data_IF_773509711767
#
_entry.id   IF_773509711767
#
_cell.length_a   1.000
_cell.length_b   1.000
_cell.length_c   1.000
_cell.angle_alpha   90.00
_cell.angle_beta   90.00
_cell.angle_gamma   90.00
#
_symmetry.space_group_name_H-M   'P 1'
#
loop_
_entity.id
_entity.type
_entity.pdbx_description
1 polymer ?
#
# COMPACT_ATOMS: atom_id res chain seq x y z
N UNK A 1 -10.60 0.65 10.52
CA UNK A 1 -10.64 0.16 10.06
C UNK A 1 -9.82 -1.30 9.99
N UNK A 2 -10.00 -2.35 9.97
CA UNK A 2 -9.45 -3.48 10.07
C UNK A 2 -8.64 -4.20 8.96
N UNK A 3 -8.04 -5.02 9.03
CA UNK A 3 -7.29 -5.58 7.60
C UNK A 3 -6.47 -7.20 8.52
N UNK A 4 -6.35 -7.98 7.95
CA UNK A 4 -5.69 -9.11 8.24
C UNK A 4 -5.15 -9.76 6.36
N UNK A 5 -4.13 -11.02 7.22
CA UNK A 5 -3.91 -11.55 5.74
C UNK A 5 -4.78 -12.82 5.51
N UNK A 6 -4.26 -13.73 4.70
CA UNK A 6 -5.37 -14.86 4.25
C UNK A 6 -5.59 -16.01 5.01
N UNK A 7 -4.54 -16.29 6.15
CA UNK A 7 -4.79 -17.35 6.93
C UNK A 7 -5.59 -16.51 7.96
N UNK A 8 -4.95 -15.34 8.19
CA UNK A 8 -5.87 -14.24 9.90
C UNK A 8 -4.44 -14.38 10.40
N UNK A 9 -3.42 -14.68 10.50
CA UNK A 9 -2.22 -15.07 11.61
C UNK A 9 -1.95 -13.48 12.20
N UNK A 10 -1.63 -12.15 10.60
CA UNK A 10 -1.77 -11.47 10.96
C UNK A 10 -2.57 -10.47 10.49
N UNK A 11 -2.97 -9.72 11.71
CA UNK A 11 -4.17 -8.64 11.84
C UNK A 11 -3.32 -7.22 12.34
N UNK A 12 -4.24 -5.98 11.90
CA UNK A 12 -4.06 -4.60 12.19
C UNK A 12 -4.79 -3.87 12.02
N UNK A 13 -5.17 -2.55 12.99
CA UNK A 13 -6.09 -1.31 12.76
C UNK A 13 -5.52 -0.32 12.04
N UNK A 14 -6.22 0.54 11.56
CA UNK A 14 -6.09 1.90 11.15
C UNK A 14 -7.33 3.00 11.58
N UNK A 15 -6.63 3.78 12.26
CA UNK A 15 -7.76 5.06 13.00
C UNK A 15 -7.58 6.14 12.03
N UNK A 16 -6.71 6.26 11.37
CA UNK A 16 -6.70 7.39 10.23
C UNK A 16 -7.77 7.45 9.24
N UNK A 17 -8.48 8.83 8.67
CA UNK A 17 -9.31 9.15 7.77
C UNK A 17 -8.37 9.24 6.35
N UNK A 18 -8.84 7.94 5.45
CA UNK A 18 -8.28 8.04 4.41
C UNK A 18 -9.03 8.73 3.51
N UNK A 19 -8.66 9.52 2.21
CA UNK A 19 -8.96 10.09 1.05
C UNK A 19 -9.61 9.60 0.17
N UNK A 20 -7.83 8.43 -0.06
CA UNK A 20 -7.78 7.87 -1.75
C UNK A 20 -6.82 7.04 -1.21
N UNK A 21 -7.01 5.70 -2.26
CA UNK A 21 -5.84 5.03 -2.54
C UNK A 21 -5.21 4.96 -3.64
N UNK A 22 -4.12 4.30 -3.70
CA UNK A 22 -2.97 4.45 -5.07
C UNK A 22 -2.92 2.82 -6.31
N UNK A 23 -2.97 3.33 -6.54
CA UNK A 23 -2.01 2.26 -7.87
C UNK A 23 -0.82 2.62 -7.92
N UNK A 24 0.25 2.04 -7.85
CA UNK A 24 1.44 1.56 -8.04
C UNK A 24 1.51 0.63 -9.34
N UNK A 25 1.79 1.05 -10.90
CA UNK A 25 2.24 0.31 -11.71
C UNK A 25 3.45 -0.85 -12.28
N UNK A 26 4.40 0.17 -10.96
CA UNK A 26 5.74 -0.70 -11.81
C UNK A 26 6.35 -1.87 -11.13
N UNK A 27 7.44 -2.58 -12.07
CA UNK A 27 7.54 -3.76 -12.49
C UNK A 27 7.66 -4.32 -10.40
N UNK A 28 8.44 -3.48 -9.98
CA UNK A 28 8.43 -4.29 -8.29
C UNK A 28 7.15 -4.52 -7.67
N UNK A 29 6.18 -3.63 -7.81
CA UNK A 29 4.56 -3.93 -7.74
C UNK A 29 3.84 -4.59 -8.04
N UNK A 30 4.13 -5.31 -9.67
CA UNK A 30 3.65 -6.30 -10.37
C UNK A 30 4.15 -7.62 -10.04
N UNK A 31 5.69 -7.47 -9.62
CA UNK A 31 6.30 -8.77 -9.35
C UNK A 31 5.59 -8.92 -7.58
N UNK A 32 5.35 -8.36 -6.90
CA UNK A 32 4.83 -7.84 -5.50
C UNK A 32 3.47 -8.73 -5.29
N UNK A 33 2.50 -8.15 -6.37
CA UNK A 33 1.35 -8.90 -6.09
C UNK A 33 0.67 -10.09 -7.14
N UNK A 34 1.98 -10.03 -8.33
CA UNK A 34 1.53 -11.13 -9.55
C UNK A 34 0.44 -10.32 -9.87
N UNK A 35 0.40 -9.15 -10.28
CA UNK A 35 -0.78 -8.60 -10.84
C UNK A 35 -0.64 -7.13 -11.23
N UNK A 36 -1.24 -6.83 -12.49
CA UNK A 36 -1.27 -5.49 -12.54
C UNK A 36 0.01 -4.54 -11.74
N UNK A 37 -0.56 -4.37 -10.11
CA UNK A 37 -0.06 -3.03 -9.66
C UNK A 37 -0.67 -3.45 -8.15
N UNK A 38 0.28 -3.10 -7.11
CA UNK A 38 -0.44 -2.95 -5.72
C UNK A 38 -1.51 -1.60 -5.61
N UNK A 39 -2.52 -1.79 -4.84
CA UNK A 39 -3.37 -0.82 -4.58
C UNK A 39 -2.93 -0.62 -3.12
N UNK A 40 -2.78 0.36 -2.42
CA UNK A 40 -2.61 1.10 -1.15
C UNK A 40 -2.33 2.11 -0.43
N UNK A 41 -2.35 2.41 0.33
CA UNK A 41 -2.28 3.77 1.15
C UNK A 41 -1.27 3.79 1.58
N UNK A 42 -1.15 5.37 2.57
CA UNK A 42 0.23 5.33 3.47
C UNK A 42 -0.64 5.99 4.43
N UNK A 43 -0.73 5.44 5.78
CA UNK A 43 -0.75 6.24 7.12
C UNK A 43 0.54 6.11 7.94
N UNK A 44 -0.08 7.06 8.79
CA UNK A 44 1.08 7.84 10.23
C UNK A 44 1.48 6.40 10.81
N UNK A 45 2.44 6.13 11.28
CA UNK A 45 2.80 5.46 12.39
C UNK A 45 1.76 4.96 13.34
N UNK A 46 1.59 6.62 13.73
CA UNK A 46 0.35 7.01 15.25
C UNK A 46 -1.02 6.36 14.89
N UNK A 47 -1.53 5.85 13.62
CA UNK A 47 -2.56 5.60 12.85
C UNK A 47 -2.92 4.20 12.92
N UNK A 48 -1.65 3.38 13.01
CA UNK A 48 -1.12 2.34 12.62
C UNK A 48 -1.69 1.62 14.13
N UNK A 49 -2.06 0.19 14.22
CA UNK A 49 -1.51 -0.89 15.55
C UNK A 49 -1.61 -2.12 14.98
N UNK A 50 -0.25 -2.85 15.12
CA UNK A 50 -0.72 -4.22 15.12
C UNK A 50 -1.76 -4.82 16.16
N UNK A 51 -2.25 -5.92 15.52
CA UNK A 51 -3.37 -6.65 16.46
C UNK A 51 -2.79 -7.72 16.76
N UNK A 52 -2.31 -8.75 15.88
CA UNK A 52 -1.96 -9.92 15.89
C UNK A 52 -0.73 -10.36 14.69
N UNK A 53 0.24 -11.13 15.01
CA UNK A 53 0.96 -11.72 14.52
C UNK A 53 2.15 -10.96 13.93
N UNK A 54 2.53 -9.82 14.57
CA UNK A 54 3.68 -8.96 13.88
C UNK A 54 5.03 -10.30 14.11
N UNK A 55 5.20 -10.79 15.34
CA UNK A 55 6.13 -12.37 14.73
C UNK A 55 6.29 -13.08 14.15
N UNK A 56 5.30 -13.05 13.60
CA UNK A 56 5.05 -13.72 12.30
C UNK A 56 5.10 -13.58 10.37
N UNK A 57 6.10 -12.55 10.36
CA UNK A 57 6.02 -11.28 9.45
C UNK A 57 7.39 -11.85 8.89
N UNK A 58 7.58 -12.22 7.82
CA UNK A 58 8.71 -12.57 7.05
C UNK A 58 9.40 -10.95 6.39
N UNK A 59 10.77 -10.69 6.38
CA UNK A 59 10.97 -9.20 6.19
C UNK A 59 12.11 -9.47 4.90
N UNK A 60 12.11 -9.12 3.92
CA UNK A 60 12.86 -8.73 2.20
C UNK A 60 12.86 -7.59 1.92
N UNK A 61 13.95 -6.93 1.82
CA UNK A 61 14.80 -6.16 1.24
C UNK A 61 15.20 -6.14 -0.16
N UNK A 62 15.15 -5.16 -1.14
CA UNK A 62 16.01 -4.69 -2.01
C UNK A 62 16.89 -3.90 -2.10
N UNK A 63 18.10 -3.86 -2.84
CA UNK A 63 19.31 -3.19 -2.83
C UNK A 63 18.75 -1.61 -3.07
N UNK A 64 17.79 -1.66 -3.45
CA UNK A 64 17.39 -0.46 -4.07
C UNK A 64 16.35 0.20 -3.17
N UNK A 65 16.11 -0.64 -1.82
CA UNK A 65 15.35 0.19 -0.74
C UNK A 65 13.66 -0.40 -0.70
N UNK A 66 13.85 -0.83 -1.80
CA UNK A 66 12.15 -1.53 -2.06
C UNK A 66 11.14 -2.86 -0.87
N UNK A 67 10.99 -3.11 -0.56
CA UNK A 67 10.53 -3.62 0.72
C UNK A 67 9.23 -4.70 0.77
N UNK A 68 9.40 -6.47 0.54
CA UNK A 68 8.71 -6.84 0.66
C UNK A 68 8.61 -7.73 2.11
N UNK A 69 7.25 -7.46 3.21
CA UNK A 69 6.66 -8.16 4.28
C UNK A 69 6.03 -8.95 4.13
N UNK A 70 6.01 -10.17 4.65
CA UNK A 70 4.60 -11.04 4.17
C UNK A 70 4.43 -11.71 5.32
N UNK A 71 3.36 -12.32 5.47
CA UNK A 71 3.14 -13.02 6.69
C UNK A 71 3.44 -14.65 6.05
N UNK A 72 4.24 -15.59 7.00
CA UNK A 72 5.70 -16.46 6.82
C UNK A 72 4.38 -17.94 6.62
N UNK A 73 3.50 -17.41 7.34
CA UNK A 73 2.54 -18.72 7.28
C UNK A 73 1.78 -18.84 5.66
N UNK A 74 1.22 -17.93 5.05
CA UNK A 74 0.32 -17.71 4.22
C UNK A 74 1.23 -16.79 2.99
N UNK A 75 2.03 -16.54 3.50
CA UNK A 75 2.21 -15.51 2.03
C UNK A 75 2.46 -14.23 1.95
N UNK A 76 1.12 -13.68 1.71
CA UNK A 76 0.06 -12.91 1.89
C UNK A 76 1.39 -11.71 1.98
N UNK A 77 0.98 -10.42 1.35
CA UNK A 77 1.63 -9.28 1.49
C UNK A 77 1.18 -8.57 2.78
N UNK A 78 2.30 -7.60 3.57
CA UNK A 78 0.90 -7.35 4.58
C UNK A 78 2.05 -5.92 4.94
N UNK A 79 1.19 -4.80 6.00
CA UNK A 79 1.49 -3.73 6.08
C UNK A 79 3.26 -3.66 6.47
N UNK A 80 3.75 -2.96 5.48
CA UNK A 80 5.20 -2.30 6.09
C UNK A 80 5.65 -0.78 6.53
N UNK A 81 6.61 -0.81 7.43
CA UNK A 81 7.56 0.55 7.65
C UNK A 81 8.00 1.27 6.17
N UNK A 82 7.64 2.88 5.55
CA UNK A 82 7.81 2.80 4.44
C UNK A 82 9.23 3.68 4.75
N UNK A 83 10.29 2.67 4.33
CA UNK A 83 11.71 3.21 4.60
C UNK A 83 11.73 3.18 6.09
N UNK A 84 12.33 4.35 6.49
CA UNK A 84 12.92 4.65 7.36
C UNK A 84 12.08 5.60 8.41
N UNK A 85 11.05 5.94 7.20
CA UNK A 85 9.62 7.06 8.00
C UNK A 85 9.05 7.03 8.99
N UNK A 86 8.52 8.14 9.41
CA UNK A 86 7.03 7.97 10.56
C UNK A 86 5.74 7.35 10.11
N UNK A 87 5.98 6.15 8.59
CA UNK A 87 4.70 6.35 7.83
C UNK A 87 4.54 4.76 7.22
N UNK A 88 3.58 3.92 7.34
CA UNK A 88 3.02 2.61 7.17
C UNK A 88 2.67 2.52 5.58
N UNK A 89 3.43 1.95 4.93
CA UNK A 89 2.53 1.09 3.22
C UNK A 89 1.59 0.25 3.75
N UNK A 90 0.18 0.33 3.20
CA UNK A 90 -0.84 -0.56 3.57
C UNK A 90 -1.34 -1.19 2.67
N UNK A 91 -1.16 -2.36 1.87
CA UNK A 91 -1.55 -3.27 1.03
C UNK A 91 -3.25 -2.95 1.28
N UNK A 92 -4.12 -2.37 0.63
CA UNK A 92 -5.51 -2.08 0.90
C UNK A 92 -6.52 -3.45 0.86
N UNK A 93 -5.68 -4.39 -0.32
CA UNK A 93 -6.69 -5.39 -0.57
C UNK A 93 -7.17 -6.95 1.00
N UNK A 94 -6.54 -6.61 1.69
CA UNK A 94 -6.44 -7.07 3.56
C UNK A 94 -7.69 -6.10 4.17
N UNK A 95 -8.01 -4.92 3.87
CA UNK A 95 -8.60 -4.32 4.66
C UNK A 95 -10.16 -4.31 4.06
N UNK A 96 -11.12 -4.71 4.74
CA UNK A 96 -12.45 -4.88 4.60
C UNK A 96 -13.51 -3.62 5.19
N UNK A 97 -14.69 -3.73 4.54
CA UNK A 97 -16.03 -2.46 4.96
C UNK A 97 -15.29 -1.14 5.10
N UNK A 98 -14.13 -0.84 3.81
CA UNK A 98 -14.92 0.43 3.36
C UNK A 98 -15.16 0.81 1.74
N UNK A 99 -15.36 2.22 1.62
CA UNK A 99 -15.94 2.86 0.46
C UNK A 99 -15.30 3.98 -0.08
N UNK A 100 -13.72 3.40 0.14
CA UNK A 100 -12.07 4.52 -0.28
C UNK A 100 -12.14 4.48 -1.62
N UNK A 101 -11.93 5.36 -2.34
CA UNK A 101 -11.52 5.24 -4.09
C UNK A 101 -10.16 4.99 -4.70
N UNK A 102 -9.65 4.26 -5.60
CA UNK A 102 -8.43 5.08 -5.83
C UNK A 102 -8.66 5.84 -6.51
N UNK A 103 -7.38 6.69 -6.25
CA UNK A 103 -7.41 8.60 -6.89
C UNK A 103 -6.41 8.88 -7.40
N UNK A 104 -5.38 7.81 -7.54
CA UNK A 104 -4.52 8.09 -7.76
C UNK A 104 -3.67 6.94 -8.48
N UNK A 105 -2.91 7.29 -9.76
CA UNK A 105 -2.18 6.05 -10.17
C UNK A 105 -0.49 6.69 -10.43
N UNK A 106 0.06 5.75 -10.31
CA UNK A 106 2.16 5.68 -10.01
C UNK A 106 2.24 4.95 -11.07
N UNK A 107 3.83 5.38 -11.73
CA UNK A 107 4.26 4.48 -12.49
C UNK A 107 3.93 4.36 -13.59
N UNK A 108 2.76 4.81 -14.70
CA UNK A 108 2.02 4.53 -15.85
C UNK A 108 2.97 3.89 -16.53
N UNK A 109 4.18 4.42 -17.01
CA UNK A 109 4.79 4.32 -18.56
C UNK A 109 5.05 2.84 -18.05
N UNK A 110 5.22 2.26 -16.77
CA UNK A 110 5.94 0.83 -16.69
C UNK A 110 4.70 -0.25 -16.74
N UNK A 111 3.65 0.10 -16.83
CA UNK A 111 2.07 -0.46 -16.84
C UNK A 111 2.33 -1.90 -17.85
N UNK A 112 2.10 -3.09 -17.30
CA UNK A 112 2.18 -4.08 -18.10
C UNK A 112 1.22 -3.98 -19.59
N UNK A 113 1.88 -4.55 -20.15
CA UNK A 113 1.22 -4.08 -21.64
C UNK A 113 -0.40 -5.30 -21.94
N UNK A 114 -0.55 -5.63 -21.04
CA UNK A 114 -1.83 -6.47 -21.29
C UNK A 114 -2.82 -5.63 -20.04
N UNK A 115 -2.19 -4.69 -19.81
CA UNK A 115 -3.57 -4.04 -18.67
C UNK A 115 -3.55 -2.74 -18.95
N UNK A 116 -5.17 -2.21 -18.53
CA UNK A 116 -5.62 -1.12 -19.45
C UNK A 116 -6.53 -0.33 -17.77
N UNK A 117 -5.20 0.99 -17.75
CA UNK A 117 -5.74 1.74 -16.34
C UNK A 117 -6.69 2.47 -16.75
N UNK A 118 -7.37 2.55 -15.18
CA UNK A 118 -9.07 3.25 -15.49
C UNK A 118 -8.48 4.86 -15.90
N UNK A 119 -10.00 4.92 -16.44
CA UNK A 119 -9.58 6.90 -17.09
C UNK A 119 -9.72 7.37 -15.95
N UNK A 120 -9.79 7.04 -14.74
CA UNK A 120 -10.25 7.98 -13.48
C UNK A 120 -9.07 7.94 -12.54
N UNK A 121 -9.10 9.23 -11.59
CA UNK A 121 -7.88 9.41 -10.78
C UNK A 121 -6.89 10.39 -11.49
N UNK A 122 -5.63 10.94 -11.25
CA UNK A 122 -4.72 11.57 -11.43
C UNK A 122 -4.04 10.36 -11.86
N UNK A 123 -3.09 10.55 -12.83
CA UNK A 123 -1.99 9.50 -13.77
C UNK A 123 -0.20 10.40 -13.74
N UNK A 124 0.84 9.64 -12.75
CA UNK A 124 1.84 9.65 -13.15
C UNK A 124 2.31 9.45 -13.97
N UNK A 125 3.13 9.14 -15.28
CA UNK A 125 3.95 8.45 -15.62
C UNK A 125 5.07 7.59 -14.90
N UNK A 126 5.81 8.17 -13.82
CA UNK A 126 6.58 7.89 -12.53
C UNK A 126 6.18 8.07 -11.56
N UNK A 127 7.08 8.66 -10.74
CA UNK A 127 6.70 8.55 -9.37
C UNK A 127 6.27 10.07 -9.15
N UNK A 128 5.47 10.33 -8.26
CA UNK A 128 5.37 11.94 -7.45
C UNK A 128 6.35 12.88 -7.23
N UNK A 129 6.22 14.05 -7.98
CA UNK A 129 7.70 14.73 -7.70
C UNK A 129 7.85 15.20 -6.24
N UNK A 130 6.83 15.25 -5.41
CA UNK A 130 7.21 16.02 -3.93
C UNK A 130 5.94 14.40 -3.43
N UNK A 131 6.63 13.42 -2.65
CA UNK A 131 5.86 12.45 -1.72
C UNK A 131 5.51 13.09 -0.58
N UNK A 132 5.79 14.05 -0.24
CA UNK A 132 4.90 14.74 1.41
C UNK A 132 3.72 15.28 0.89
N UNK A 133 3.95 15.88 -0.16
CA UNK A 133 2.59 16.52 -1.04
C UNK A 133 1.52 15.11 -1.45
N UNK A 134 1.73 14.10 -1.74
CA UNK A 134 1.58 12.72 -2.74
C UNK A 134 1.04 12.09 -0.89
N UNK A 135 1.91 11.94 -0.23
CA UNK A 135 1.02 11.45 1.38
C UNK A 135 -0.19 12.04 1.95
N UNK A 136 0.04 13.54 1.77
CA UNK A 136 -0.94 13.88 2.57
C UNK A 136 -2.49 14.26 1.42
N UNK A 137 -2.11 13.96 0.33
CA UNK A 137 -3.19 13.74 -0.63
C UNK A 137 -4.20 12.64 -0.31
N UNK A 138 -3.88 11.72 0.41
CA UNK A 138 -3.97 10.22 0.39
C UNK A 138 -4.90 10.37 1.81
N UNK A 139 -4.93 11.51 2.83
CA UNK A 139 -5.26 11.54 3.87
C UNK A 139 -6.58 12.50 3.79
N UNK A 140 -7.73 12.67 4.27
CA UNK A 140 -8.89 13.54 4.72
C UNK A 140 -8.20 14.84 5.58
N UNK A 141 -8.73 16.13 4.71
CA UNK A 141 -8.18 17.23 5.40
C UNK A 141 -8.94 17.29 6.77
N UNK A 142 -8.12 17.19 7.81
CA UNK A 142 -8.52 17.65 9.32
C UNK A 142 -8.67 19.10 9.30
N UNK A 143 -9.71 19.40 9.20
CA UNK A 143 -10.10 21.19 9.51
C UNK A 143 -10.19 20.90 10.82
#
# INVERSE_FOLDING_TARGET
>A
MKGSCNCGNVSFEISANIAGLYQCHCKLCQKQSGSTSNTATIVKESDFTWVSGADSISHWKKNSGFTSDFCKECGCPVPNRLRESAFYWVPMGLVENFDIKITTHLCCSSKANWDDISDTGIKHDDMPPDLDTFIKSLQENQD
#
